data_IF_507486750239
#
_entry.id   IF_507486750239
#
_cell.length_a   1.000
_cell.length_b   1.000
_cell.length_c   1.000
_cell.angle_alpha   90.00
_cell.angle_beta   90.00
_cell.angle_gamma   90.00
#
_symmetry.space_group_name_H-M   'P 1'
#
loop_
_entity.id
_entity.type
_entity.pdbx_description
1 polymer ?
#
# COMPACT_ATOMS: atom_id res chain seq x y z
N UNK A 1 12.06 64.37 17.53
CA UNK A 1 11.02 63.30 17.27
C UNK A 1 11.01 62.54 16.48
N UNK A 2 10.93 61.39 16.85
CA UNK A 2 10.68 59.78 15.93
C UNK A 2 11.72 59.44 15.47
N UNK A 3 12.47 58.45 15.22
CA UNK A 3 12.77 57.46 14.60
C UNK A 3 12.01 56.52 14.18
N UNK A 4 11.33 55.63 13.27
CA UNK A 4 10.55 54.48 13.64
C UNK A 4 11.28 53.40 12.76
N UNK A 5 11.81 52.11 13.48
CA UNK A 5 11.84 50.96 12.87
C UNK A 5 11.88 50.72 11.14
N UNK A 6 13.45 49.89 10.87
CA UNK A 6 13.70 49.14 9.87
C UNK A 6 13.41 47.89 10.82
N UNK A 7 12.35 47.29 10.35
CA UNK A 7 11.96 45.85 10.53
C UNK A 7 13.01 44.85 9.88
N UNK A 8 14.08 44.51 10.57
CA UNK A 8 14.46 43.42 10.37
C UNK A 8 13.79 42.01 10.38
N UNK A 9 13.38 41.14 8.95
CA UNK A 9 13.05 40.14 9.19
C UNK A 9 13.97 39.02 9.42
N UNK A 10 14.66 38.28 10.31
CA UNK A 10 15.18 36.93 10.88
C UNK A 10 14.20 36.16 10.27
N UNK A 11 15.18 35.58 9.49
CA UNK A 11 14.39 34.28 9.07
C UNK A 11 15.14 33.07 9.81
N UNK A 12 14.19 32.99 11.01
CA UNK A 12 14.52 31.84 11.60
C UNK A 12 14.36 30.33 11.35
N UNK A 13 15.36 29.87 10.33
CA UNK A 13 15.81 28.73 10.39
C UNK A 13 15.81 27.40 11.70
N UNK A 14 14.59 26.71 11.87
CA UNK A 14 15.00 25.90 13.52
C UNK A 14 16.27 25.01 13.57
N UNK A 15 16.83 25.30 14.37
CA UNK A 15 17.98 24.43 14.26
C UNK A 15 17.00 23.23 15.05
N UNK A 16 17.20 22.10 14.59
CA UNK A 16 16.71 21.01 14.75
C UNK A 16 18.56 20.72 16.16
N UNK A 17 17.73 20.71 17.12
CA UNK A 17 18.19 20.13 18.62
C UNK A 17 18.79 18.62 18.46
N UNK A 18 19.58 17.85 19.09
CA UNK A 18 19.53 16.17 19.29
C UNK A 18 18.27 15.91 20.01
N UNK A 19 17.59 16.57 21.18
CA UNK A 19 16.58 16.61 21.51
C UNK A 19 15.16 16.93 21.49
N UNK A 20 14.73 17.72 20.11
CA UNK A 20 13.88 17.60 18.97
C UNK A 20 13.27 15.78 18.64
N UNK A 21 14.48 15.01 17.94
CA UNK A 21 14.21 14.10 17.47
C UNK A 21 14.32 12.95 18.53
N UNK A 22 14.16 13.10 19.80
CA UNK A 22 14.03 12.29 21.24
C UNK A 22 12.22 12.57 20.73
N UNK A 23 12.55 13.60 21.28
CA UNK A 23 10.55 14.12 21.23
C UNK A 23 9.52 13.75 20.17
N UNK A 24 9.93 13.82 19.26
CA UNK A 24 9.25 13.35 18.19
C UNK A 24 9.51 11.51 17.88
N UNK A 25 10.44 10.79 18.17
CA UNK A 25 10.43 9.83 18.22
C UNK A 25 9.32 8.67 19.86
N UNK A 26 8.85 9.77 20.53
CA UNK A 26 8.22 9.48 21.63
C UNK A 26 7.02 10.10 20.97
N UNK A 27 6.62 10.88 20.30
CA UNK A 27 4.98 10.93 19.98
C UNK A 27 4.96 10.29 19.09
N UNK A 28 5.90 9.59 18.29
CA UNK A 28 5.74 8.49 17.43
C UNK A 28 5.15 7.18 17.64
N UNK A 29 6.06 6.54 18.93
CA UNK A 29 5.75 5.35 19.72
C UNK A 29 4.75 5.97 20.39
N UNK A 30 4.02 6.66 21.17
CA UNK A 30 2.64 6.59 22.00
C UNK A 30 1.72 6.73 20.81
N UNK A 31 1.51 7.55 19.51
CA UNK A 31 0.80 6.71 18.31
C UNK A 31 0.45 5.22 17.71
N UNK A 32 2.08 5.03 17.86
CA UNK A 32 1.60 3.77 17.24
C UNK A 32 1.38 2.17 18.07
N UNK A 33 1.45 2.96 19.96
CA UNK A 33 0.62 1.81 20.82
C UNK A 33 -0.62 1.78 20.84
N UNK A 34 -1.41 2.71 20.29
CA UNK A 34 -3.07 2.59 19.81
C UNK A 34 -3.16 1.59 18.47
N UNK A 35 -2.37 1.65 17.78
CA UNK A 35 -2.86 0.52 16.32
C UNK A 35 -2.39 -0.36 17.00
N UNK A 36 -1.59 -0.84 17.79
CA UNK A 36 -1.98 -2.25 18.09
C UNK A 36 -2.62 -2.92 18.66
N UNK A 37 -3.24 -2.24 19.20
CA UNK A 37 -4.76 -2.40 20.33
C UNK A 37 -6.27 -2.38 19.06
N UNK A 38 -5.77 -2.17 17.97
CA UNK A 38 -6.74 -2.50 17.12
C UNK A 38 -7.10 -3.82 16.16
N UNK A 39 -5.82 -4.92 17.15
CA UNK A 39 -5.74 -6.34 16.90
C UNK A 39 -7.50 -7.01 16.86
N UNK A 40 -8.07 -6.37 16.67
CA UNK A 40 -9.77 -6.99 16.29
C UNK A 40 -9.49 -8.52 15.72
N UNK A 41 -9.82 -9.41 15.96
CA UNK A 41 -9.32 -10.96 15.45
C UNK A 41 -10.85 -10.84 14.24
N UNK A 42 -9.65 -11.31 13.16
CA UNK A 42 -10.63 -11.10 11.93
C UNK A 42 -11.55 -11.63 11.83
N UNK A 43 -12.76 -11.06 11.56
CA UNK A 43 -14.23 -12.00 10.74
C UNK A 43 -13.68 -12.89 10.17
N UNK A 44 -14.11 -14.22 10.07
CA UNK A 44 -13.55 -15.32 9.66
C UNK A 44 -14.42 -15.13 8.09
N UNK A 45 -13.63 -14.00 7.53
CA UNK A 45 -14.32 -14.97 5.97
C UNK A 45 -14.16 -16.31 5.38
N UNK A 46 -15.83 -16.47 5.31
CA UNK A 46 -15.54 -18.10 5.34
C UNK A 46 -15.69 -17.84 3.70
N UNK A 47 -14.82 -18.56 2.90
CA UNK A 47 -14.57 -18.42 1.36
C UNK A 47 -15.99 -19.25 1.00
N UNK A 48 -16.58 -18.62 -0.11
CA UNK A 48 -17.70 -19.42 -0.50
C UNK A 48 -17.39 -21.10 -1.00
N UNK A 49 -17.67 -22.19 -0.46
CA UNK A 49 -16.81 -23.44 -0.61
C UNK A 49 -18.28 -23.79 -1.84
N UNK A 50 -18.12 -23.69 -2.70
CA UNK A 50 -18.38 -24.09 -3.98
C UNK A 50 -17.49 -23.99 -5.31
N UNK A 51 -17.13 -25.69 -5.18
CA UNK A 51 -17.31 -26.39 -6.80
C UNK A 51 -15.44 -26.24 -7.32
N UNK A 52 -14.99 -27.36 -6.98
CA UNK A 52 -13.54 -27.48 -7.97
C UNK A 52 -12.75 -26.31 -8.00
N UNK A 53 -11.73 -26.52 -7.27
CA UNK A 53 -9.93 -25.96 -7.72
C UNK A 53 -9.66 -26.57 -9.04
N UNK A 54 -8.99 -25.43 -10.10
CA UNK A 54 -8.54 -25.55 -11.26
C UNK A 54 -7.69 -25.26 -10.78
N UNK A 55 -6.46 -27.09 -10.67
CA UNK A 55 -5.15 -26.67 -10.69
C UNK A 55 -4.42 -25.20 -11.59
N UNK A 56 -3.15 -24.89 -10.84
CA UNK A 56 -2.36 -23.86 -11.12
C UNK A 56 -2.25 -23.66 -12.73
N UNK A 57 -2.14 -24.71 -13.62
CA UNK A 57 -1.75 -25.38 -14.76
C UNK A 57 -2.35 -24.54 -16.05
N UNK A 58 -3.57 -24.22 -15.89
CA UNK A 58 -4.39 -23.62 -17.17
C UNK A 58 -4.72 -22.10 -17.26
N UNK A 59 -4.18 -21.51 -16.63
CA UNK A 59 -3.95 -20.19 -16.46
C UNK A 59 -2.93 -19.57 -17.94
N UNK A 60 -4.24 -19.55 -19.39
CA UNK A 60 -3.47 -19.23 -20.36
C UNK A 60 -1.71 -18.85 -20.84
N UNK A 61 -0.93 -20.31 -21.10
CA UNK A 61 0.02 -20.11 -22.29
C UNK A 61 0.05 -19.05 -23.26
N UNK A 62 1.35 -18.21 -22.71
CA UNK A 62 0.93 -17.11 -24.26
C UNK A 62 0.82 -15.48 -24.40
N UNK A 63 0.09 -15.62 -22.56
CA UNK A 63 0.24 -13.79 -22.70
C UNK A 63 1.57 -13.39 -22.37
N UNK A 64 2.65 -13.00 -23.59
CA UNK A 64 3.72 -12.61 -23.06
C UNK A 64 4.00 -11.65 -22.19
N UNK A 65 4.92 -11.46 -21.60
CA UNK A 65 5.14 -10.86 -20.33
C UNK A 65 5.42 -9.35 -20.90
N UNK A 66 5.14 -9.03 -21.87
CA UNK A 66 5.06 -7.52 -22.74
C UNK A 66 3.89 -6.61 -22.93
N UNK A 67 2.96 -7.76 -22.52
CA UNK A 67 1.81 -7.14 -22.20
C UNK A 67 1.61 -6.15 -21.09
N UNK A 68 2.73 -6.57 -19.79
CA UNK A 68 2.20 -6.17 -18.78
C UNK A 68 3.58 -4.83 -18.45
N UNK A 69 2.80 -3.86 -17.59
CA UNK A 69 3.82 -2.76 -17.66
C UNK A 69 5.59 -3.18 -16.75
N UNK A 70 6.20 -2.85 -17.33
CA UNK A 70 7.89 -3.03 -17.13
C UNK A 70 8.64 -2.28 -16.06
N UNK A 71 7.67 -0.84 -15.72
CA UNK A 71 7.90 0.32 -14.84
C UNK A 71 7.51 0.76 -13.56
N UNK A 72 7.55 0.50 -12.76
CA UNK A 72 7.29 1.05 -11.52
C UNK A 72 7.70 1.83 -10.59
N UNK A 73 6.84 2.56 -9.45
CA UNK A 73 7.60 4.17 -8.87
C UNK A 73 7.31 3.30 -7.64
N UNK A 74 8.60 4.10 -6.93
CA UNK A 74 8.61 3.34 -5.42
C UNK A 74 7.53 4.43 -4.45
N UNK A 75 7.94 5.71 -4.76
CA UNK A 75 7.39 6.72 -4.62
C UNK A 75 5.81 6.75 -4.08
N UNK A 76 5.29 6.57 -5.09
CA UNK A 76 3.98 6.13 -5.75
C UNK A 76 3.28 4.76 -4.75
N UNK A 77 4.04 3.66 -4.91
CA UNK A 77 3.74 2.56 -4.19
C UNK A 77 3.78 2.75 -2.12
N UNK A 78 4.62 3.82 -2.21
CA UNK A 78 4.77 4.38 -0.37
C UNK A 78 3.42 5.51 -0.29
N UNK A 79 3.12 6.08 -1.24
CA UNK A 79 2.15 7.11 -1.15
C UNK A 79 0.63 6.60 -0.94
N UNK A 80 0.50 5.41 -1.26
CA UNK A 80 -0.62 4.49 -1.41
C UNK A 80 -0.56 4.13 -0.17
N UNK A 81 0.87 3.43 0.39
CA UNK A 81 0.39 2.85 1.80
C UNK A 81 0.30 3.63 3.09
N UNK A 82 0.99 4.78 2.55
CA UNK A 82 0.52 5.68 3.85
C UNK A 82 -0.36 6.37 3.55
N UNK A 83 -1.49 6.66 2.45
CA UNK A 83 -2.67 6.88 2.52
C UNK A 83 -3.86 5.94 3.20
N UNK A 84 -3.41 4.60 3.10
CA UNK A 84 -4.64 3.47 3.50
C UNK A 84 -3.90 3.98 4.64
N UNK A 85 -2.97 3.42 5.71
CA UNK A 85 -2.62 3.97 7.03
C UNK A 85 -2.91 4.71 7.46
N UNK A 86 -2.93 6.28 6.97
CA UNK A 86 -3.68 7.00 7.44
C UNK A 86 -4.61 6.99 8.25
N UNK A 87 -5.32 7.39 9.47
CA UNK A 87 -6.61 7.66 10.40
C UNK A 87 -7.68 8.50 9.38
N UNK A 88 -7.49 8.72 8.12
CA UNK A 88 -8.43 9.79 7.69
C UNK A 88 -8.99 8.36 6.55
N UNK A 89 -8.22 7.53 5.75
CA UNK A 89 -8.55 6.70 5.30
C UNK A 89 -9.24 5.02 6.25
N UNK A 90 -8.73 5.05 7.56
CA UNK A 90 -9.41 4.15 8.10
C UNK A 90 -10.63 4.02 8.71
N UNK A 91 -10.98 5.41 9.20
CA UNK A 91 -11.90 6.32 9.52
C UNK A 91 -13.34 5.75 8.58
N UNK A 92 -12.68 6.31 7.73
CA UNK A 92 -13.91 6.26 6.42
C UNK A 92 -14.11 4.53 5.75
N UNK A 93 -13.24 3.72 5.90
CA UNK A 93 -13.29 1.97 5.79
C UNK A 93 -14.38 1.55 7.03
N UNK A 94 -13.50 1.97 8.51
CA UNK A 94 -14.40 1.86 9.53
C UNK A 94 -16.27 2.40 9.30
N UNK A 95 -16.12 3.72 9.13
CA UNK A 95 -17.87 3.93 8.87
C UNK A 95 -18.86 3.29 7.88
N UNK A 96 -17.87 2.80 6.88
CA UNK A 96 -18.76 1.96 5.67
C UNK A 96 -19.08 0.29 6.07
N UNK A 97 -17.86 -0.35 6.74
CA UNK A 97 -17.77 -1.85 6.52
C UNK A 97 -18.04 -2.57 7.49
N UNK A 98 -17.38 -1.18 9.00
CA UNK A 98 -17.07 -1.87 10.18
C UNK A 98 -15.64 -2.06 11.11
N UNK A 99 -14.88 -2.36 9.77
CA UNK A 99 -13.77 -3.10 10.13
C UNK A 99 -12.71 -1.85 9.52
N UNK A 100 -11.58 -2.11 10.22
CA UNK A 100 -10.39 -1.37 9.57
C UNK A 100 -9.73 -1.63 8.29
N UNK A 101 -9.41 -0.41 7.26
CA UNK A 101 -9.11 -1.35 5.95
C UNK A 101 -7.84 -2.26 6.28
N UNK A 102 -8.06 -3.18 5.43
CA UNK A 102 -6.75 -4.23 5.01
C UNK A 102 -5.59 -3.78 3.65
N UNK A 103 -4.46 -2.94 4.48
CA UNK A 103 -3.30 -2.37 3.80
C UNK A 103 -2.32 -3.45 3.25
N UNK A 104 -2.37 -4.70 3.48
CA UNK A 104 -1.54 -5.60 3.19
C UNK A 104 -1.00 -5.44 1.09
N UNK A 105 -2.31 -5.28 0.74
CA UNK A 105 -2.12 -5.34 -1.16
C UNK A 105 -0.65 -4.30 -1.07
N UNK A 106 -1.15 -3.05 -0.62
CA UNK A 106 -0.27 -1.96 -0.49
C UNK A 106 1.40 -2.14 -0.32
N UNK A 107 0.87 -2.75 0.82
CA UNK A 107 2.66 -3.37 1.92
C UNK A 107 3.17 -4.12 0.98
N UNK A 108 2.53 -4.84 0.33
CA UNK A 108 3.45 -6.10 -0.69
C UNK A 108 4.28 -5.41 -2.18
N UNK A 109 3.13 -4.49 -2.55
CA UNK A 109 3.60 -3.82 -3.66
C UNK A 109 4.89 -2.92 -2.89
N UNK A 110 4.89 -2.22 -2.18
CA UNK A 110 5.78 -1.18 -1.29
C UNK A 110 6.95 -1.80 -1.44
N UNK A 111 7.18 -3.49 -0.19
CA UNK A 111 8.08 -4.50 -0.08
C UNK A 111 8.74 -4.84 -1.21
N UNK A 112 7.99 -5.11 -2.36
CA UNK A 112 8.47 -5.63 -3.50
C UNK A 112 9.29 -4.70 -4.26
N UNK A 113 8.98 -3.32 -4.50
CA UNK A 113 9.63 -2.26 -5.17
C UNK A 113 10.85 -1.93 -4.55
N UNK A 114 10.98 -1.72 -3.22
CA UNK A 114 12.29 -1.72 -2.63
C UNK A 114 13.06 -2.92 -2.71
N UNK A 115 12.74 -4.52 -2.71
CA UNK A 115 13.16 -5.26 -2.41
C UNK A 115 13.84 -5.29 -4.30
N UNK A 116 12.97 -4.68 -5.67
CA UNK A 116 13.27 -5.18 -6.68
C UNK A 116 14.45 -3.61 -7.22
N UNK A 117 14.23 -2.72 -6.59
CA UNK A 117 15.27 -1.69 -6.70
C UNK A 117 16.84 -1.80 -6.32
N UNK A 118 17.19 -3.46 -5.60
CA UNK A 118 18.42 -3.40 -5.56
C UNK A 118 18.95 -4.49 -7.42
N UNK A 119 18.00 -4.61 -7.95
CA UNK A 119 18.18 -5.35 -9.58
C UNK A 119 18.53 -4.15 -10.28
N UNK A 120 18.81 -4.53 -11.72
CA UNK A 120 19.63 -3.70 -12.55
C UNK A 120 19.05 -3.55 -13.83
N UNK A 121 18.85 -2.81 -14.55
CA UNK A 121 18.87 -2.79 -15.88
C UNK A 121 17.35 -3.78 -16.12
N UNK A 122 17.57 -4.77 -17.32
CA UNK A 122 16.66 -5.39 -17.62
C UNK A 122 15.72 -6.72 -16.24
N UNK A 123 16.84 -6.91 -15.85
CA UNK A 123 15.99 -7.88 -14.65
C UNK A 123 15.21 -7.05 -14.26
N UNK A 124 15.12 -6.30 -13.29
CA UNK A 124 14.20 -5.09 -12.91
C UNK A 124 13.05 -5.15 -13.59
N UNK A 125 13.03 -4.62 -15.12
CA UNK A 125 11.82 -4.73 -15.37
C UNK A 125 11.27 -5.76 -15.82
N UNK A 126 12.12 -6.50 -16.23
CA UNK A 126 11.04 -8.61 -15.81
C UNK A 126 10.43 -8.75 -14.76
N UNK A 127 11.78 -8.39 -14.08
CA UNK A 127 10.84 -8.61 -12.04
C UNK A 127 9.27 -7.98 -12.19
N UNK A 128 9.50 -6.74 -12.79
CA UNK A 128 8.37 -5.70 -12.93
C UNK A 128 7.11 -6.42 -12.89
N UNK A 129 7.35 -6.94 -14.31
CA UNK A 129 6.15 -7.50 -15.29
C UNK A 129 6.13 -8.91 -14.58
N UNK A 130 6.76 -9.72 -14.16
CA UNK A 130 6.31 -10.77 -13.29
C UNK A 130 5.28 -10.41 -12.40
N UNK A 131 5.36 -9.67 -11.48
CA UNK A 131 5.18 -9.49 -10.18
C UNK A 131 3.48 -8.59 -10.50
N UNK A 132 3.67 -7.92 -11.89
CA UNK A 132 1.89 -7.54 -12.07
C UNK A 132 1.11 -8.97 -13.05
N UNK A 133 1.81 -9.76 -13.62
CA UNK A 133 1.35 -10.70 -14.05
C UNK A 133 0.81 -11.84 -12.89
N UNK A 134 2.01 -12.19 -12.05
CA UNK A 134 0.88 -12.79 -10.78
C UNK A 134 -0.22 -12.38 -10.06
N UNK A 135 0.15 -10.98 -9.76
CA UNK A 135 -0.65 -10.41 -8.86
C UNK A 135 -2.13 -10.34 -9.36
N UNK A 136 -1.90 -10.37 -10.83
CA UNK A 136 -3.46 -9.65 -11.51
C UNK A 136 -4.22 -11.54 -11.74
N UNK A 137 -2.94 -12.36 -11.70
CA UNK A 137 -3.81 -13.79 -11.83
C UNK A 137 -4.12 -13.89 -10.44
N UNK A 138 -3.91 -13.51 -9.47
CA UNK A 138 -4.11 -13.99 -8.02
C UNK A 138 -5.36 -13.06 -7.75
N UNK A 139 -5.56 -12.04 -8.27
CA UNK A 139 -7.12 -10.70 -8.01
C UNK A 139 -7.67 -11.61 -8.90
N UNK A 140 -7.24 -12.10 -10.07
CA UNK A 140 -8.50 -13.23 -10.87
C UNK A 140 -8.91 -14.56 -10.22
N UNK A 141 -7.99 -14.99 -9.63
CA UNK A 141 -8.51 -16.34 -8.89
C UNK A 141 -9.54 -16.10 -7.96
N UNK A 142 -9.11 -14.66 -7.24
CA UNK A 142 -10.40 -14.52 -6.18
C UNK A 142 -11.63 -14.17 -6.75
N UNK A 143 -11.87 -13.93 -7.89
CA UNK A 143 -13.55 -14.30 -8.47
C UNK A 143 -13.60 -12.53 -9.44
N UNK A 144 -13.89 -12.77 -10.11
CA UNK A 144 -14.29 -11.57 -10.76
C UNK A 144 -15.95 -11.40 -10.86
N UNK A 145 -16.41 -10.28 -10.77
CA UNK A 145 -17.34 -9.72 -10.88
C UNK A 145 -18.57 -10.63 -11.82
N UNK A 146 -17.65 -10.65 -12.84
CA UNK A 146 -18.24 -10.92 -14.09
C UNK A 146 -18.86 -12.54 -13.92
N UNK A 147 -18.25 -13.26 -13.38
CA UNK A 147 -18.13 -14.38 -12.75
C UNK A 147 -20.18 -14.80 -12.42
N UNK A 148 -20.79 -13.41 -11.32
CA UNK A 148 -21.98 -13.49 -10.66
C UNK A 148 -22.53 -13.37 -11.93
N UNK A 149 -22.43 -12.83 -13.24
CA UNK A 149 -23.56 -12.32 -14.01
C UNK A 149 -23.70 -13.50 -15.25
N UNK A 150 -22.32 -14.31 -15.51
CA UNK A 150 -22.61 -15.49 -16.07
C UNK A 150 -23.59 -16.75 -15.25
N UNK A 151 -23.48 -17.14 -14.00
CA UNK A 151 -24.80 -17.92 -13.13
C UNK A 151 -26.05 -17.35 -13.35
N UNK A 152 -26.74 -16.02 -13.90
CA UNK A 152 -27.83 -15.90 -14.79
C UNK A 152 -27.97 -15.76 -16.13
N UNK A 153 -27.28 -16.72 -17.14
CA UNK A 153 -27.61 -17.01 -18.28
C UNK A 153 -28.05 -17.89 -19.01
#
# INVERSE_FOLDING_TARGET
MLGLFEKKEEIVTPAIGQNDLQEMVSIFAEASADVSTAAQPNPKFNPFKGSSAPTPEQIGSDTSLSQYPHVMSCTQAFDLLVGCFSLGGQIKSYYRYGTLANCEDQLTKFKFCISNSTKSGAEKEQGISQWYKESWAQKKASGSSEDVWDAKK
#
